data_IF_345574518759
#
_entry.id   IF_345574518759
#
_cell.length_a   1.000
_cell.length_b   1.000
_cell.length_c   1.000
_cell.angle_alpha   90.00
_cell.angle_beta   90.00
_cell.angle_gamma   90.00
#
_symmetry.space_group_name_H-M   'P 1'
#
loop_
_entity.id
_entity.type
_entity.pdbx_description
1 polymer ?
#
# COMPACT_ATOMS: atom_id res chain seq x y z
N UNK A 1 -17.11 25.01 -6.28
CA UNK A 1 -18.64 24.38 -6.82
C UNK A 1 -18.40 23.58 -7.98
N UNK A 2 -18.30 22.26 -7.78
CA UNK A 2 -18.03 21.10 -8.53
C UNK A 2 -19.45 20.76 -9.06
N UNK A 3 -20.48 20.58 -7.91
CA UNK A 3 -22.31 20.17 -8.12
C UNK A 3 -22.74 21.94 -8.24
N UNK A 4 -23.41 22.06 -8.92
CA UNK A 4 -24.36 23.56 -9.31
C UNK A 4 -25.76 23.33 -8.96
N UNK A 5 -26.10 22.20 -8.36
CA UNK A 5 -27.65 21.71 -8.14
C UNK A 5 -27.95 22.21 -6.55
N UNK A 6 -28.78 23.21 -6.15
CA UNK A 6 -28.96 23.36 -4.96
C UNK A 6 -29.54 22.32 -4.66
N UNK A 7 -30.54 21.37 -5.26
CA UNK A 7 -31.48 20.21 -4.57
C UNK A 7 -30.46 19.29 -4.32
N UNK A 8 -29.17 19.03 -4.16
CA UNK A 8 -28.17 18.54 -4.25
C UNK A 8 -27.50 18.57 -2.63
N UNK A 9 -27.73 18.51 -1.35
CA UNK A 9 -26.72 18.45 0.07
C UNK A 9 -25.86 17.67 -0.36
N UNK A 10 -24.19 18.24 0.35
CA UNK A 10 -23.27 17.34 0.25
C UNK A 10 -22.87 17.07 1.68
N UNK A 11 -22.50 15.96 2.18
CA UNK A 11 -22.35 16.10 3.83
C UNK A 11 -21.29 14.99 4.06
N UNK A 12 -20.08 14.99 4.63
CA UNK A 12 -18.84 14.05 4.79
C UNK A 12 -19.59 12.68 5.71
N UNK A 13 -19.42 11.85 4.81
CA UNK A 13 -20.42 10.55 5.93
C UNK A 13 -19.45 10.29 7.11
N UNK A 14 -18.05 9.95 7.08
CA UNK A 14 -17.45 9.90 8.15
C UNK A 14 -16.14 11.00 8.62
N UNK A 15 -17.10 11.85 9.96
CA UNK A 15 -16.32 13.10 10.25
C UNK A 15 -14.86 12.66 11.39
N UNK A 16 -14.66 11.36 11.03
CA UNK A 16 -13.87 10.33 12.33
C UNK A 16 -12.89 10.07 12.04
N UNK A 17 -12.55 9.91 10.73
CA UNK A 17 -11.37 9.47 9.71
C UNK A 17 -10.66 11.14 9.74
N UNK A 18 -9.37 10.38 10.85
CA UNK A 18 -8.05 11.52 10.48
C UNK A 18 -7.78 11.76 9.35
N UNK A 19 -7.32 12.78 9.15
CA UNK A 19 -6.43 13.24 8.26
C UNK A 19 -4.91 13.03 8.44
N UNK A 20 -3.78 12.19 7.82
CA UNK A 20 -2.73 12.06 7.81
C UNK A 20 -1.55 12.11 6.56
N UNK A 21 -0.48 12.69 7.03
CA UNK A 21 0.66 12.52 5.94
C UNK A 21 1.13 11.91 5.27
N UNK A 22 1.56 11.48 4.42
CA UNK A 22 2.47 10.67 3.96
C UNK A 22 3.50 10.40 4.69
N UNK A 23 3.88 9.59 5.09
CA UNK A 23 5.21 9.07 5.64
C UNK A 23 6.48 9.56 4.79
N UNK A 24 7.52 9.83 5.55
CA UNK A 24 9.06 10.35 4.48
C UNK A 24 9.36 9.28 4.29
N UNK A 25 10.38 9.37 2.96
CA UNK A 25 11.03 8.06 2.37
C UNK A 25 12.40 7.90 3.21
N UNK A 26 11.98 7.38 4.12
CA UNK A 26 13.25 7.29 5.35
C UNK A 26 14.19 5.90 4.42
N UNK A 27 15.44 6.15 4.06
CA UNK A 27 16.52 5.68 3.71
C UNK A 27 16.92 4.00 4.54
N UNK A 28 16.46 4.63 6.09
CA UNK A 28 16.36 3.39 6.86
C UNK A 28 15.30 2.34 6.55
N UNK A 29 14.49 2.88 6.03
CA UNK A 29 13.20 1.72 5.29
C UNK A 29 13.01 1.77 4.03
N UNK A 30 13.51 2.47 3.28
CA UNK A 30 13.34 2.21 1.92
C UNK A 30 14.69 1.31 1.44
N UNK A 31 15.65 1.65 2.14
CA UNK A 31 17.16 1.18 1.34
C UNK A 31 17.15 -0.52 1.35
N UNK A 32 16.47 -1.41 2.24
CA UNK A 32 15.79 -2.47 2.94
C UNK A 32 14.99 -2.89 1.59
N UNK A 33 14.06 -2.37 1.44
CA UNK A 33 13.10 -2.76 0.43
C UNK A 33 13.92 -2.71 -0.86
N UNK A 34 14.28 -1.75 -1.31
CA UNK A 34 15.15 -1.61 -3.05
C UNK A 34 16.27 -2.98 -2.89
N UNK A 35 16.55 -3.33 -2.04
CA UNK A 35 17.78 -4.33 -2.01
C UNK A 35 17.03 -5.83 -2.11
N UNK A 36 15.74 -6.09 -1.32
CA UNK A 36 15.14 -7.16 -1.56
C UNK A 36 14.45 -7.06 -2.52
N UNK A 37 14.09 -6.18 -3.11
CA UNK A 37 13.42 -6.02 -3.90
C UNK A 37 13.92 -6.36 -5.79
N UNK A 38 15.36 -5.95 -5.72
CA UNK A 38 16.59 -6.23 -6.35
C UNK A 38 16.52 -7.83 -7.12
N UNK A 39 16.57 -8.70 -5.14
CA UNK A 39 16.81 -10.08 -4.86
C UNK A 39 15.71 -10.89 -5.45
N UNK A 40 14.07 -10.40 -5.05
CA UNK A 40 12.89 -11.08 -5.65
C UNK A 40 12.52 -10.60 -6.80
N UNK A 41 12.61 -9.32 -7.42
CA UNK A 41 12.03 -9.02 -8.23
C UNK A 41 13.04 -7.97 -9.24
N UNK A 42 13.62 -8.93 -9.53
CA UNK A 42 15.14 -8.77 -10.83
C UNK A 42 14.26 -7.70 -11.86
N UNK A 43 14.94 -6.39 -11.85
CA UNK A 43 14.64 -5.54 -12.65
C UNK A 43 13.47 -4.58 -12.49
N UNK A 44 12.46 -4.73 -11.30
CA UNK A 44 11.08 -4.13 -10.69
C UNK A 44 12.08 -2.90 -10.15
N UNK A 45 11.98 -1.65 -10.34
CA UNK A 45 11.95 -0.52 -9.35
C UNK A 45 11.13 -0.71 -8.37
N UNK A 46 11.36 0.24 -7.23
CA UNK A 46 10.78 0.54 -5.88
C UNK A 46 10.25 2.06 -6.63
N UNK A 47 8.89 1.69 -6.29
CA UNK A 47 8.44 3.63 -6.35
C UNK A 47 7.28 3.95 -5.30
N UNK A 48 7.47 4.83 -5.48
CA UNK A 48 6.59 5.64 -3.91
C UNK A 48 5.19 5.35 -4.48
N UNK A 49 4.24 5.07 -4.57
CA UNK A 49 2.51 5.20 -4.79
C UNK A 49 1.62 5.68 -3.76
N UNK A 50 0.53 6.61 -3.86
CA UNK A 50 -0.37 6.59 -2.98
C UNK A 50 -1.54 5.83 -3.62
N UNK A 51 -1.92 4.72 -2.25
CA UNK A 51 -3.25 4.35 -3.21
C UNK A 51 -4.47 4.57 -2.39
N UNK A 52 -5.67 4.88 -3.02
CA UNK A 52 -7.08 5.08 -2.51
C UNK A 52 -7.50 4.44 -1.42
N UNK A 53 -7.17 3.06 -1.75
CA UNK A 53 -7.93 2.31 -0.56
C UNK A 53 -7.41 3.28 0.93
N UNK A 54 -8.61 2.33 2.24
CA UNK A 54 -8.19 2.46 3.09
C UNK A 54 -7.48 1.61 3.80
N UNK A 55 -6.96 1.81 4.74
CA UNK A 55 -5.60 1.04 5.79
C UNK A 55 -5.99 1.35 6.97
N UNK A 56 -5.61 0.57 8.18
CA UNK A 56 -5.48 0.72 9.67
C UNK A 56 -4.14 1.62 9.60
N UNK A 57 -3.07 2.01 8.67
CA UNK A 57 -1.89 2.44 8.64
C UNK A 57 -2.44 4.34 8.80
N UNK A 58 -3.53 4.27 8.65
CA UNK A 58 -4.42 6.03 8.53
C UNK A 58 -4.08 6.45 10.08
N UNK A 59 -4.75 5.78 11.19
CA UNK A 59 -4.75 5.93 12.17
C UNK A 59 -3.38 6.22 13.23
N UNK A 60 -2.44 5.10 12.72
CA UNK A 60 -1.41 5.04 13.15
C UNK A 60 -0.43 6.66 12.77
N UNK A 61 -0.06 6.92 11.15
CA UNK A 61 0.06 8.04 10.97
C UNK A 61 -0.33 9.29 11.15
N UNK A 62 -1.88 9.33 11.75
CA UNK A 62 -2.33 10.60 12.86
C UNK A 62 -1.75 10.43 13.64
N UNK A 63 -1.14 9.60 14.50
CA UNK A 63 -0.52 9.81 15.76
C UNK A 63 0.81 9.99 15.77
N UNK A 64 1.65 10.17 14.54
CA UNK A 64 2.74 10.45 14.36
C UNK A 64 4.00 9.09 14.18
N UNK A 65 2.99 7.67 14.16
CA UNK A 65 3.80 6.68 13.66
C UNK A 65 4.31 6.65 12.37
N UNK A 66 5.07 6.45 11.69
CA UNK A 66 5.02 6.33 9.99
C UNK A 66 4.68 5.34 9.50
N UNK A 67 3.44 4.94 8.79
CA UNK A 67 3.14 3.63 8.13
C UNK A 67 3.47 3.58 6.58
N UNK A 68 4.07 1.97 6.15
CA UNK A 68 4.40 2.20 4.69
C UNK A 68 3.68 0.99 4.45
N UNK A 69 2.79 0.95 3.40
CA UNK A 69 2.20 0.12 2.74
C UNK A 69 2.99 -0.75 1.59
N UNK A 70 3.38 -2.60 2.15
CA UNK A 70 4.84 -3.18 1.00
C UNK A 70 3.43 -3.84 0.31
N UNK A 71 3.17 -3.97 -0.98
CA UNK A 71 2.31 -5.25 -1.17
C UNK A 71 4.22 -6.42 -1.68
N UNK A 72 3.47 -7.10 -0.99
CA UNK A 72 4.23 -8.80 -1.33
C UNK A 72 3.67 -9.50 -2.33
N UNK A 73 2.77 -9.17 -2.97
CA UNK A 73 2.48 -10.26 -4.19
C UNK A 73 2.36 -8.78 -5.88
N UNK A 74 2.53 -9.63 -6.55
CA UNK A 74 1.99 -8.81 -7.53
C UNK A 74 1.22 -9.17 -8.39
N UNK A 75 0.49 -8.89 -8.75
CA UNK A 75 -1.17 -9.12 -9.89
C UNK A 75 -0.72 -9.84 -10.86
N UNK A 76 -1.84 -10.06 -12.16
CA UNK A 76 -2.14 -10.35 -13.48
C UNK A 76 -2.01 -9.03 -13.94
N UNK A 77 -1.32 -8.81 -15.72
CA UNK A 77 -0.95 -7.86 -16.26
C UNK A 77 -2.48 -7.15 -16.46
N UNK A 78 -2.93 -8.04 -17.05
CA UNK A 78 -5.07 -7.73 -17.10
C UNK A 78 -5.79 -7.66 -15.79
N UNK A 79 -5.50 -7.47 -14.78
CA UNK A 79 -5.93 -7.27 -13.73
C UNK A 79 -6.76 -8.43 -12.85
N UNK A 80 -6.13 -8.22 -11.15
CA UNK A 80 -6.51 -9.59 -10.35
C UNK A 80 -8.09 -9.39 -10.28
N UNK A 81 -9.53 -8.68 -11.04
CA UNK A 81 -10.61 -8.57 -10.88
C UNK A 81 -11.01 -8.09 -9.11
N UNK A 82 -10.11 -7.78 -8.34
CA UNK A 82 -10.61 -7.13 -6.78
C UNK A 82 -11.58 -6.75 -6.52
N UNK A 83 -12.39 -7.09 -6.04
CA UNK A 83 -13.83 -7.08 -5.51
C UNK A 83 -14.57 -7.21 -6.42
N UNK A 84 -14.39 -8.09 -7.37
CA UNK A 84 -14.99 -8.95 -8.67
C UNK A 84 -15.09 -9.78 -7.99
N UNK A 85 -16.68 -10.76 -8.99
CA UNK A 85 -16.96 -12.18 -9.00
C UNK A 85 -15.47 -13.01 -9.16
N UNK A 86 -14.71 -12.69 -10.21
CA UNK A 86 -13.11 -13.98 -10.22
C UNK A 86 -12.45 -12.68 -10.31
N UNK A 87 -12.29 -12.91 -8.85
CA UNK A 87 -10.60 -12.27 -7.88
C UNK A 87 -10.05 -13.57 -8.02
N UNK A 88 -8.88 -13.09 -8.25
CA UNK A 88 -7.87 -14.18 -8.65
C UNK A 88 -6.33 -13.29 -7.92
N UNK A 89 -5.54 -14.48 -7.51
CA UNK A 89 -4.16 -14.07 -7.35
C UNK A 89 -3.24 -14.80 -7.37
N UNK A 90 -2.35 -15.43 -8.48
CA UNK A 90 -1.16 -15.95 -8.83
C UNK A 90 -0.46 -17.09 -7.92
N UNK A 91 -0.41 -17.93 -7.68
CA UNK A 91 0.07 -18.27 -6.19
C UNK A 91 1.44 -18.65 -6.27
N UNK A 92 2.22 -18.44 -7.55
CA UNK A 92 3.66 -17.93 -7.33
C UNK A 92 3.88 -16.51 -6.63
N UNK A 93 2.83 -16.31 -6.73
CA UNK A 93 3.03 -14.56 -6.35
C UNK A 93 2.72 -14.70 -4.81
N UNK A 94 1.99 -15.85 -4.00
CA UNK A 94 1.86 -15.56 -2.85
C UNK A 94 3.04 -16.36 -1.92
N UNK A 95 3.86 -17.42 -2.47
CA UNK A 95 4.76 -18.11 -2.29
C UNK A 95 5.97 -16.72 -2.36
N UNK A 96 6.55 -16.44 -2.99
CA UNK A 96 7.59 -14.97 -3.28
C UNK A 96 7.45 -13.67 -2.46
N UNK A 97 5.90 -13.43 -2.51
CA UNK A 97 5.51 -12.42 -1.69
C UNK A 97 5.79 -12.76 -0.17
N UNK A 98 5.21 -13.96 0.32
CA UNK A 98 5.63 -14.48 1.81
C UNK A 98 7.19 -14.68 1.99
N UNK A 99 8.29 -15.04 1.05
CA UNK A 99 9.04 -14.87 1.15
C UNK A 99 10.60 -13.61 1.32
N UNK A 100 9.82 -12.47 0.30
CA UNK A 100 9.99 -11.20 0.18
C UNK A 100 9.52 -10.33 1.44
N UNK A 101 8.57 -10.83 2.09
CA UNK A 101 7.51 -9.87 3.56
C UNK A 101 8.74 -10.41 4.56
N UNK A 102 8.94 -11.98 4.88
CA UNK A 102 9.76 -12.49 5.54
C UNK A 102 10.92 -11.83 5.63
N UNK A 103 11.71 -11.39 4.65
CA UNK A 103 13.23 -11.06 4.62
C UNK A 103 13.33 -9.73 5.05
N UNK A 104 11.72 -8.74 4.67
CA UNK A 104 11.88 -7.66 5.03
C UNK A 104 11.89 -7.33 6.80
N UNK A 105 10.55 -8.29 7.01
CA UNK A 105 10.60 -8.19 8.26
C UNK A 105 11.70 -8.19 9.05
N UNK A 106 13.14 -8.83 8.87
CA UNK A 106 13.78 -9.30 9.84
C UNK A 106 14.72 -8.32 9.24
N UNK A 107 14.98 -7.86 8.10
CA UNK A 107 15.95 -6.48 8.04
C UNK A 107 15.31 -5.14 8.45
N UNK A 108 14.02 -4.80 8.52
CA UNK A 108 13.47 -4.17 9.60
C UNK A 108 13.69 -4.11 11.10
N UNK A 109 13.83 -5.14 11.71
CA UNK A 109 13.53 -5.64 13.05
C UNK A 109 15.17 -5.42 13.75
N UNK A 110 16.53 -5.71 12.83
CA UNK A 110 17.47 -5.41 13.57
C UNK A 110 17.83 -4.51 14.18
#
# INVERSE_FOLDING_TARGET
>A
KVIGNPGISIELARKDKPLAASPPLDPAIIGPMETLSAKYFPGVPVIPAISTGATDGLYLSAVGIPTYGVPGAWGDPDGNGVHGLNERLEVRSVYVGRDYLFDLVKALAQ
#
